data_IF_690124091169
#
_entry.id   IF_690124091169
#
_cell.length_a   1.000
_cell.length_b   1.000
_cell.length_c   1.000
_cell.angle_alpha   90.00
_cell.angle_beta   90.00
_cell.angle_gamma   90.00
#
_symmetry.space_group_name_H-M   'P 1'
#
loop_
_entity.id
_entity.type
_entity.pdbx_description
1 polymer ?
#
# COMPACT_ATOMS: atom_id res chain seq x y z
N UNK A 1 5.29 6.06 13.67
CA UNK A 1 4.21 7.50 13.85
C UNK A 1 4.32 8.41 14.83
N UNK A 2 4.51 8.51 15.97
CA UNK A 2 4.91 9.21 17.02
C UNK A 2 5.22 10.53 16.58
N UNK A 3 6.08 10.80 15.96
CA UNK A 3 6.99 12.02 16.04
C UNK A 3 6.15 13.23 15.30
N UNK A 4 5.19 13.02 14.23
CA UNK A 4 4.44 13.68 12.69
C UNK A 4 3.46 13.85 13.59
N UNK A 5 2.33 12.86 14.50
CA UNK A 5 1.83 13.05 15.22
C UNK A 5 1.77 14.15 16.35
N UNK A 6 3.11 14.30 17.10
CA UNK A 6 3.29 15.08 18.63
C UNK A 6 3.77 16.51 17.86
N UNK A 7 3.88 16.39 16.52
CA UNK A 7 4.12 18.25 16.06
C UNK A 7 2.83 18.74 15.70
N UNK A 8 1.90 17.60 15.02
CA UNK A 8 0.54 18.14 15.00
C UNK A 8 -0.41 18.75 16.05
N UNK A 9 -0.01 18.11 17.70
CA UNK A 9 -0.42 18.52 18.73
C UNK A 9 0.03 19.65 19.00
N UNK A 10 1.17 20.07 19.24
CA UNK A 10 2.32 21.41 19.45
C UNK A 10 1.34 22.60 18.34
N UNK A 11 1.19 22.49 17.12
CA UNK A 11 0.60 23.20 16.00
C UNK A 11 -1.20 23.34 16.82
N UNK A 12 -1.75 22.40 17.50
CA UNK A 12 -2.91 22.60 17.96
C UNK A 12 -3.41 23.30 19.37
N UNK A 13 -1.64 23.87 19.81
CA UNK A 13 -1.56 24.40 21.19
C UNK A 13 -1.44 23.94 22.31
N UNK A 14 -1.29 22.41 22.21
CA UNK A 14 -0.27 21.57 23.43
C UNK A 14 1.06 21.66 23.33
N UNK A 15 1.02 22.14 24.70
CA UNK A 15 2.48 22.35 24.89
C UNK A 15 2.98 21.85 26.28
N UNK A 16 2.57 20.59 26.36
CA UNK A 16 3.15 19.48 27.62
C UNK A 16 4.24 19.69 27.17
N UNK A 17 4.94 18.97 28.37
CA UNK A 17 6.66 18.95 28.31
C UNK A 17 7.31 18.14 27.17
N UNK A 18 6.45 16.54 27.06
CA UNK A 18 6.74 15.33 26.42
C UNK A 18 6.65 15.98 25.25
N UNK A 19 5.34 16.87 24.69
CA UNK A 19 5.64 16.90 23.18
C UNK A 19 6.44 18.34 22.65
N UNK A 20 6.55 19.21 23.61
CA UNK A 20 8.02 20.13 23.77
C UNK A 20 9.53 19.91 23.23
N UNK A 21 9.86 18.27 24.07
CA UNK A 21 10.70 17.78 24.07
C UNK A 21 11.00 17.35 22.75
N UNK A 22 9.77 16.50 22.42
CA UNK A 22 9.60 15.84 20.98
C UNK A 22 9.62 17.07 19.78
N UNK A 23 9.57 18.25 19.62
CA UNK A 23 9.52 19.81 18.95
C UNK A 23 10.73 20.10 18.93
N UNK A 24 11.45 20.20 19.90
CA UNK A 24 12.72 21.05 19.83
C UNK A 24 13.39 19.47 19.46
N UNK A 25 13.65 18.09 20.01
CA UNK A 25 14.16 17.39 18.80
C UNK A 25 13.86 17.60 17.46
N UNK A 26 12.76 17.65 16.82
CA UNK A 26 13.03 17.79 15.13
C UNK A 26 13.38 18.99 14.55
N UNK A 27 13.75 20.14 15.38
CA UNK A 27 14.39 20.97 15.17
C UNK A 27 15.83 21.04 15.58
N UNK A 28 16.07 19.99 15.95
CA UNK A 28 17.70 19.97 16.69
C UNK A 28 18.59 19.64 15.35
N UNK A 29 19.44 21.16 15.58
CA UNK A 29 20.41 21.45 14.45
C UNK A 29 19.86 22.06 13.64
N UNK A 30 18.69 22.60 13.44
CA UNK A 30 17.84 23.83 12.37
C UNK A 30 18.38 25.33 13.30
N UNK A 31 18.40 26.27 12.51
CA UNK A 31 18.52 27.17 12.92
C UNK A 31 17.33 28.31 13.13
N UNK A 32 16.37 26.99 13.97
CA UNK A 32 14.98 27.59 14.17
C UNK A 32 14.72 28.09 15.40
N UNK A 33 14.09 29.38 15.72
CA UNK A 33 13.60 29.25 17.10
C UNK A 33 12.17 29.47 17.24
N UNK A 34 11.86 28.63 18.42
CA UNK A 34 9.99 28.51 18.61
C UNK A 34 9.33 29.72 18.86
N UNK A 35 10.20 31.00 18.90
CA UNK A 35 9.55 31.54 19.68
C UNK A 35 9.58 32.84 18.22
N UNK A 36 10.11 32.37 17.29
CA UNK A 36 9.32 33.21 15.89
C UNK A 36 8.13 33.18 15.74
N UNK A 37 7.72 34.28 14.81
CA UNK A 37 6.06 34.43 14.42
C UNK A 37 5.62 33.55 13.22
N UNK A 38 6.88 33.01 12.60
CA UNK A 38 6.64 32.39 11.69
C UNK A 38 6.93 30.93 11.77
N UNK A 39 6.74 30.39 13.19
CA UNK A 39 7.16 29.00 13.54
C UNK A 39 6.36 27.72 13.33
N UNK A 40 4.96 28.52 13.18
CA UNK A 40 3.62 27.13 12.41
C UNK A 40 4.36 27.47 10.86
N UNK A 41 4.69 28.40 10.19
CA UNK A 41 5.00 27.98 8.77
C UNK A 41 6.42 26.64 8.46
N UNK A 42 7.31 26.98 9.39
CA UNK A 42 8.71 26.22 9.70
C UNK A 42 8.23 24.72 10.36
N UNK A 43 6.97 24.44 10.76
CA UNK A 43 6.34 23.32 11.71
C UNK A 43 5.50 22.99 10.40
N UNK A 44 4.79 22.88 9.54
CA UNK A 44 4.26 22.60 8.69
C UNK A 44 5.45 22.18 7.19
N UNK A 45 6.42 23.01 6.72
CA UNK A 45 7.23 22.67 6.12
C UNK A 45 8.15 20.92 6.85
N UNK A 46 8.33 21.03 7.98
CA UNK A 46 9.16 20.73 8.79
C UNK A 46 8.30 18.65 8.54
N UNK A 47 6.69 19.17 8.71
CA UNK A 47 5.66 17.81 9.11
C UNK A 47 5.60 17.27 7.69
N UNK A 48 5.69 18.04 6.38
CA UNK A 48 5.78 17.88 5.10
C UNK A 48 7.38 16.85 4.96
N UNK A 49 8.63 17.28 4.99
CA UNK A 49 9.46 17.04 4.63
C UNK A 49 9.56 15.57 5.16
N UNK A 50 8.87 15.27 6.52
CA UNK A 50 9.12 14.09 7.31
C UNK A 50 8.48 12.86 6.25
N UNK A 51 6.67 13.89 6.13
CA UNK A 51 5.80 12.82 5.49
C UNK A 51 6.48 12.01 4.02
N UNK A 52 7.01 13.77 3.36
CA UNK A 52 7.70 12.99 1.82
C UNK A 52 9.41 12.11 2.25
N UNK A 53 9.99 12.38 3.02
CA UNK A 53 10.78 11.44 3.47
C UNK A 53 10.36 9.95 3.84
N UNK A 54 9.54 9.84 4.74
CA UNK A 54 9.22 8.22 5.10
C UNK A 54 7.93 7.69 3.72
N UNK A 55 7.74 8.60 3.28
CA UNK A 55 6.65 8.08 1.26
C UNK A 55 7.97 7.57 0.37
N UNK A 56 9.25 8.49 0.34
CA UNK A 56 10.31 8.08 -0.82
C UNK A 56 10.76 6.45 0.36
N UNK A 57 11.23 6.39 1.61
CA UNK A 57 11.76 4.94 1.90
C UNK A 57 10.91 4.29 1.80
N UNK A 58 9.68 4.58 1.83
CA UNK A 58 8.68 3.22 1.52
C UNK A 58 8.53 2.71 0.34
N UNK A 59 8.73 3.17 -1.01
CA UNK A 59 8.51 3.25 -2.18
C UNK A 59 10.05 2.63 -2.56
N UNK A 60 11.11 3.14 -1.92
CA UNK A 60 12.13 2.07 -2.23
C UNK A 60 12.32 1.06 -1.13
N UNK A 61 11.51 0.49 -0.40
CA UNK A 61 11.57 -0.74 0.11
C UNK A 61 10.87 -1.34 -0.67
N UNK A 62 9.38 -0.73 -1.64
CA UNK A 62 8.38 -1.66 -2.12
C UNK A 62 9.54 -2.02 -3.67
N UNK A 63 9.99 -1.29 -3.92
CA UNK A 63 10.65 -1.12 -5.53
C UNK A 63 11.69 -2.58 -4.87
N UNK A 64 12.48 -2.64 -4.03
CA UNK A 64 13.06 -3.43 -3.54
C UNK A 64 13.11 -5.06 -3.55
N UNK A 65 11.59 -5.08 -2.82
CA UNK A 65 10.88 -6.41 -2.44
C UNK A 65 10.23 -6.69 -4.04
N UNK A 66 9.58 -6.23 -4.75
CA UNK A 66 9.63 -6.81 -6.20
C UNK A 66 10.25 -6.43 -6.79
N UNK A 67 11.19 -6.50 -7.38
CA UNK A 67 12.97 -6.46 -7.79
C UNK A 67 12.96 -8.21 -6.89
N UNK A 68 13.30 -8.24 -6.18
CA UNK A 68 13.80 -9.80 -5.37
C UNK A 68 12.69 -10.47 -5.57
N UNK A 69 11.25 -10.17 -5.87
CA UNK A 69 10.39 -11.00 -5.93
C UNK A 69 10.54 -11.48 -7.34
N UNK A 70 10.48 -10.43 -8.73
CA UNK A 70 10.49 -10.64 -9.86
C UNK A 70 11.88 -11.58 -10.20
N UNK A 71 12.80 -11.31 -9.61
CA UNK A 71 14.29 -12.02 -9.61
C UNK A 71 14.15 -13.56 -9.41
N UNK A 72 13.29 -13.79 -8.14
CA UNK A 72 13.28 -15.01 -7.85
C UNK A 72 12.17 -15.85 -9.06
N UNK A 73 10.79 -15.14 -9.34
CA UNK A 73 10.36 -15.79 -10.02
C UNK A 73 10.05 -16.29 -11.28
N UNK A 74 11.52 -15.07 -11.91
CA UNK A 74 11.81 -15.47 -13.55
C UNK A 74 12.77 -16.41 -13.53
N UNK A 75 13.50 -16.47 -12.28
CA UNK A 75 14.17 -17.44 -12.11
C UNK A 75 13.48 -19.19 -11.81
N UNK A 76 12.58 -19.09 -11.01
CA UNK A 76 11.94 -20.23 -11.12
C UNK A 76 11.13 -20.14 -12.25
N UNK A 77 10.34 -19.28 -12.85
CA UNK A 77 10.43 -19.87 -14.56
C UNK A 77 11.42 -20.23 -15.50
N UNK A 78 12.49 -19.93 -15.31
CA UNK A 78 13.45 -20.48 -15.96
C UNK A 78 13.43 -22.07 -16.05
N UNK A 79 13.78 -22.07 -14.80
CA UNK A 79 13.86 -23.73 -13.89
C UNK A 79 12.89 -24.58 -14.30
N UNK A 80 11.43 -24.14 -13.32
CA UNK A 80 10.45 -24.85 -13.74
C UNK A 80 9.25 -24.27 -13.70
N UNK A 81 8.82 -24.29 -14.91
CA UNK A 81 7.31 -22.98 -14.94
C UNK A 81 5.97 -24.02 -14.07
N UNK A 82 5.89 -25.32 -14.28
CA UNK A 82 4.98 -25.85 -13.59
C UNK A 82 4.86 -25.62 -12.20
N UNK A 83 6.13 -25.58 -11.44
CA UNK A 83 6.38 -24.60 -10.25
C UNK A 83 5.84 -23.13 -9.77
N UNK A 84 6.29 -22.38 -10.88
CA UNK A 84 5.47 -21.26 -10.70
C UNK A 84 4.03 -21.06 -10.89
N UNK A 85 3.58 -21.54 -11.55
CA UNK A 85 2.29 -21.72 -12.21
C UNK A 85 1.80 -22.15 -10.54
N UNK A 86 1.53 -23.33 -10.57
CA UNK A 86 1.57 -24.03 -8.78
C UNK A 86 1.74 -23.37 -7.66
N UNK A 87 2.72 -21.89 -7.23
CA UNK A 87 2.67 -21.13 -6.72
C UNK A 87 1.47 -20.06 -6.34
N UNK A 88 1.17 -19.94 -7.76
CA UNK A 88 -0.21 -18.41 -7.96
C UNK A 88 -1.52 -18.79 -7.77
N UNK A 89 -1.62 -20.41 -8.10
CA UNK A 89 -2.87 -21.01 -7.21
C UNK A 89 -2.63 -20.93 -5.52
N UNK A 90 -3.45 -20.55 -5.21
CA UNK A 90 -4.09 -20.18 -4.53
C UNK A 90 -3.97 -21.71 -3.55
N UNK A 91 -3.70 -22.08 -2.22
CA UNK A 91 -4.18 -23.40 -1.76
C UNK A 91 -5.64 -24.12 -2.36
N UNK A 92 -5.82 -24.46 -3.36
CA UNK A 92 -7.47 -25.22 -3.53
C UNK A 92 -7.65 -25.36 -1.49
N UNK A 93 -8.79 -24.19 -1.74
CA UNK A 93 -9.64 -24.70 -0.66
C UNK A 93 -10.32 -25.91 -1.94
N UNK A 94 -9.75 -27.04 -1.87
CA UNK A 94 -10.65 -28.07 -2.54
C UNK A 94 -11.81 -27.67 -1.80
N UNK A 95 -12.80 -27.62 -3.00
CA UNK A 95 -14.67 -26.66 -2.31
C UNK A 95 -15.02 -28.42 -1.55
N UNK A 96 -15.50 -28.34 -0.16
CA UNK A 96 -15.55 -29.87 0.07
C UNK A 96 -16.85 -30.09 -0.10
N UNK A 97 -17.57 -29.60 -1.48
CA UNK A 97 -18.96 -30.01 -1.90
C UNK A 97 -18.59 -30.68 -2.98
N UNK A 98 -19.84 -31.69 -3.01
CA UNK A 98 -19.89 -32.89 -3.90
C UNK A 98 -19.88 -31.92 -5.51
N UNK A 99 -18.67 -32.88 -6.74
CA UNK A 99 -18.79 -32.37 -7.81
C UNK A 99 -19.89 -32.12 -8.81
N UNK A 100 -20.26 -30.51 -9.29
CA UNK A 100 -21.35 -30.19 -9.50
C UNK A 100 -21.80 -31.29 -10.81
N UNK A 101 -22.90 -31.70 -10.72
CA UNK A 101 -23.41 -32.37 -11.94
C UNK A 101 -23.71 -31.75 -13.15
N UNK A 102 -23.25 -32.94 -14.22
CA UNK A 102 -23.13 -32.84 -15.65
C UNK A 102 -24.41 -32.08 -16.20
N UNK A 103 -25.55 -32.24 -15.40
CA UNK A 103 -26.84 -31.65 -16.00
C UNK A 103 -26.44 -29.77 -15.54
N UNK A 104 -26.34 -29.77 -14.61
CA UNK A 104 -26.66 -28.34 -14.14
C UNK A 104 -25.54 -27.69 -14.59
N UNK A 105 -24.00 -27.99 -14.61
CA UNK A 105 -22.92 -27.31 -15.72
C UNK A 105 -23.14 -27.12 -17.08
N UNK A 106 -23.34 -27.63 -17.90
CA UNK A 106 -24.46 -27.87 -19.17
C UNK A 106 -24.82 -26.35 -19.39
N UNK A 107 -26.06 -26.36 -18.36
CA UNK A 107 -27.57 -25.77 -18.32
C UNK A 107 -26.92 -24.48 -18.11
N UNK A 108 -26.04 -24.31 -16.98
CA UNK A 108 -24.93 -23.07 -16.96
C UNK A 108 -24.34 -22.07 -17.87
N UNK A 109 -23.60 -22.86 -18.79
CA UNK A 109 -22.99 -22.58 -19.97
C UNK A 109 -23.59 -22.44 -20.71
N UNK A 110 -24.81 -23.18 -21.30
CA UNK A 110 -25.73 -22.86 -22.32
C UNK A 110 -26.35 -21.57 -21.58
N UNK A 111 -26.80 -20.99 -21.13
CA UNK A 111 -27.20 -19.99 -20.81
C UNK A 111 -26.23 -18.82 -20.83
N UNK A 112 -25.61 -18.83 -20.20
CA UNK A 112 -24.27 -17.83 -20.29
C UNK A 112 -24.11 -17.25 -21.85
N UNK A 113 -24.14 -18.35 -22.96
CA UNK A 113 -24.30 -18.45 -24.31
C UNK A 113 -25.20 -18.32 -25.15
N UNK A 114 -26.21 -18.43 -24.33
CA UNK A 114 -27.57 -18.20 -24.90
C UNK A 114 -28.33 -17.24 -25.27
N UNK A 115 -27.79 -15.79 -24.26
CA UNK A 115 -28.20 -14.54 -24.30
C UNK A 115 -27.52 -13.86 -24.94
N UNK A 116 -28.10 -13.72 -26.51
CA UNK A 116 -27.44 -12.89 -27.20
C UNK A 116 -27.35 -11.29 -26.41
N UNK A 117 -26.27 -10.92 -26.00
CA UNK A 117 -26.27 -9.33 -25.95
C UNK A 117 -26.13 -8.95 -26.69
N UNK A 118 -27.25 -7.98 -27.27
CA UNK A 118 -27.51 -6.62 -27.80
C UNK A 118 -26.47 -5.59 -27.39
N UNK A 119 -25.59 -5.53 -28.10
CA UNK A 119 -24.13 -4.18 -27.52
C UNK A 119 -25.00 -3.31 -28.27
N UNK A 120 -25.51 -2.23 -27.74
CA UNK A 120 -26.09 -0.87 -29.03
C UNK A 120 -24.48 -0.06 -29.40
N UNK A 121 -24.19 -0.37 -30.87
CA UNK A 121 -23.29 -0.03 -31.16
C UNK A 121 -23.74 2.04 -30.78
N UNK A 122 -22.75 2.78 -30.29
CA UNK A 122 -22.91 4.09 -29.55
C UNK A 122 -22.62 4.73 -31.05
N UNK A 123 -23.14 6.14 -30.77
CA UNK A 123 -23.61 7.20 -31.97
C UNK A 123 -22.30 7.27 -32.80
#
# INVERSE_FOLDING_TARGET
>A
MALIGRLICFRSGNNRPRIMRTVRMAFAGTNVSLSQPDITQKLMERIDDLKQRIAAWGKRIRRYTERSTRFNQNRLFQRDQKRLYASFERPIVSGTGPAPNKADTVAFWRGLWSEPVNHSEGP
#
